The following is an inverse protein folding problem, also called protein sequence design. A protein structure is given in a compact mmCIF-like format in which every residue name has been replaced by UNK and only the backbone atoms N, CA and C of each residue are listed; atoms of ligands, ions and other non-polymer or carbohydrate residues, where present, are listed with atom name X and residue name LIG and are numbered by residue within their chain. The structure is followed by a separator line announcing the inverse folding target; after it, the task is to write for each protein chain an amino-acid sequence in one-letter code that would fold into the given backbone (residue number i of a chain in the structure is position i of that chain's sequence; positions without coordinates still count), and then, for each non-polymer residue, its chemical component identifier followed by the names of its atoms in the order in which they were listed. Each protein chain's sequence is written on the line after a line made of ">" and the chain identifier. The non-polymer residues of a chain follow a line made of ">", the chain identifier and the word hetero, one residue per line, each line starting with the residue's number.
data_IF_279814566921
#
_entry.id   IF_279814566921
#
_cell.length_a   1.000
_cell.length_b   1.000
_cell.length_c   1.000
_cell.angle_alpha   90.00
_cell.angle_beta   90.00
_cell.angle_gamma   90.00
#
_symmetry.space_group_name_H-M   'P 1'
#
loop_
_entity.id
_entity.type
_entity.pdbx_description
1 polymer ?
#
# COMPACT_ATOMS: atom_id res chain seq x y z
N UNK A 1 -25.56 -5.30 14.71
CA UNK A 1 -24.70 -4.11 13.75
C UNK A 1 -23.45 -3.85 14.58
N UNK A 2 -22.36 -4.47 14.94
CA UNK A 2 -21.15 -4.36 15.77
C UNK A 2 -20.31 -3.07 14.85
N UNK A 3 -19.70 -1.39 15.90
CA UNK A 3 -19.34 -1.04 15.64
C UNK A 3 -17.59 -1.20 15.34
N UNK A 4 -16.81 -1.46 14.08
CA UNK A 4 -15.73 -1.57 13.87
C UNK A 4 -14.27 -0.89 14.49
N UNK A 5 -13.99 -1.96 15.48
CA UNK A 5 -12.93 -1.35 16.51
C UNK A 5 -12.10 -1.45 15.35
N UNK A 6 -10.64 -0.66 16.59
CA UNK A 6 -9.40 -0.56 15.48
C UNK A 6 -8.83 -1.98 15.14
N UNK A 7 -8.69 -3.21 15.81
CA UNK A 7 -8.28 -4.74 15.13
C UNK A 7 -8.91 -5.14 13.99
N UNK A 8 -10.30 -4.39 13.47
CA UNK A 8 -10.75 -4.73 12.00
C UNK A 8 -10.35 -3.93 10.55
N UNK A 9 -9.20 -3.34 11.03
CA UNK A 9 -8.41 -2.75 9.64
C UNK A 9 -7.47 -3.80 8.79
N UNK A 10 -6.48 -4.35 10.05
CA UNK A 10 -5.86 -5.27 9.45
C UNK A 10 -6.23 -6.12 8.59
N UNK A 11 -6.78 -7.25 9.07
CA UNK A 11 -7.89 -8.24 8.63
C UNK A 11 -8.23 -7.66 6.77
N UNK A 12 -9.13 -6.72 6.85
CA UNK A 12 -9.64 -6.32 5.97
C UNK A 12 -9.10 -5.51 4.27
N UNK A 13 -7.59 -5.09 4.35
CA UNK A 13 -6.87 -4.50 3.39
C UNK A 13 -6.71 -5.63 2.22
N UNK A 14 -5.85 -6.27 2.67
CA UNK A 14 -5.35 -7.77 1.93
C UNK A 14 -6.11 -8.01 0.57
N UNK A 15 -6.36 -7.74 -0.50
CA UNK A 15 -6.83 -8.14 -1.73
C UNK A 15 -7.47 -6.53 -2.19
N UNK A 16 -7.70 -5.73 -1.23
CA UNK A 16 -8.64 -4.19 -1.54
C UNK A 16 -7.65 -3.65 -2.83
N UNK A 17 -6.81 -3.79 -3.19
CA UNK A 17 -5.60 -2.85 -3.90
C UNK A 17 -5.31 -3.49 -5.80
N UNK A 18 -5.07 -3.47 -6.51
CA UNK A 18 -4.79 -3.69 -7.78
C UNK A 18 -3.82 -2.99 -8.64
N UNK A 19 -3.47 -2.95 -9.48
CA UNK A 19 -2.36 -2.30 -10.48
C UNK A 19 -3.27 -2.31 -11.66
N UNK A 20 -3.78 -0.85 -12.29
CA UNK A 20 -4.25 -0.78 -13.78
C UNK A 20 -3.34 -1.77 -14.61
N UNK A 21 -4.14 -1.98 -16.23
CA UNK A 21 -3.28 -3.03 -16.95
C UNK A 21 -2.51 -2.45 -17.51
N UNK A 22 -1.85 -0.94 -17.79
CA UNK A 22 -0.84 -0.51 -18.38
C UNK A 22 0.20 -0.14 -17.44
N UNK A 23 -0.03 0.19 -16.19
CA UNK A 23 0.48 0.69 -14.60
C UNK A 23 1.93 -0.13 -14.61
N UNK A 24 1.81 -1.78 -14.85
CA UNK A 24 2.70 -2.19 -14.96
C UNK A 24 4.14 -2.28 -15.59
N UNK A 25 3.82 -1.74 -17.10
CA UNK A 25 5.06 -1.46 -17.91
C UNK A 25 5.65 0.22 -17.36
N UNK A 26 4.91 0.55 -16.64
CA UNK A 26 5.39 2.34 -16.17
C UNK A 26 6.38 2.10 -15.04
N UNK A 27 6.18 1.47 -13.97
CA UNK A 27 6.35 1.00 -13.04
C UNK A 27 7.84 -0.12 -12.73
N UNK A 28 8.24 -0.69 -13.75
CA UNK A 28 9.11 -1.81 -13.90
C UNK A 28 10.48 -0.86 -13.89
N UNK A 29 11.66 -0.86 -13.39
CA UNK A 29 12.79 -0.55 -12.99
C UNK A 29 12.71 1.21 -12.59
N UNK A 30 11.37 1.10 -11.90
CA UNK A 30 11.39 2.67 -10.96
C UNK A 30 11.31 2.27 -9.72
N UNK A 31 12.14 3.91 -9.30
CA UNK A 31 11.87 3.49 -7.82
C UNK A 31 10.51 4.46 -7.36
N UNK A 32 9.36 3.55 -6.36
CA UNK A 32 8.52 4.26 -6.24
C UNK A 32 8.19 4.32 -5.18
N UNK A 33 7.41 5.73 -4.31
CA UNK A 33 6.86 6.24 -3.52
C UNK A 33 5.42 6.25 -3.21
N UNK A 34 5.09 5.74 -1.74
CA UNK A 34 3.85 5.64 -1.51
C UNK A 34 3.93 6.93 -0.54
N UNK A 35 2.75 7.59 -0.63
CA UNK A 35 2.60 8.85 0.02
C UNK A 35 1.49 8.61 1.05
N UNK A 36 1.18 9.06 1.99
CA UNK A 36 0.15 9.05 3.20
C UNK A 36 0.62 10.43 4.22
N UNK A 37 -0.78 10.67 4.95
CA UNK A 37 -0.88 11.46 5.77
C UNK A 37 -0.45 10.96 7.18
N UNK A 38 -1.35 9.46 7.20
CA UNK A 38 -0.42 9.24 8.92
C UNK A 38 -0.42 7.70 8.54
N UNK A 39 0.52 7.05 9.13
CA UNK A 39 0.62 5.42 9.16
C UNK A 39 0.98 5.36 10.52
N UNK A 40 -0.44 4.28 10.54
CA UNK A 40 -1.01 3.41 11.56
C UNK A 40 0.05 2.38 11.74
N UNK A 41 -0.60 1.02 11.53
CA UNK A 41 -0.56 -0.27 11.43
C UNK A 41 0.56 -0.96 10.68
N UNK A 42 0.66 0.15 9.13
CA UNK A 42 1.44 0.34 7.83
C UNK A 42 0.57 -0.99 7.41
N UNK A 43 -0.51 -1.61 7.76
CA UNK A 43 -1.67 -2.64 6.38
C UNK A 43 -1.85 -1.98 5.62
N UNK A 44 -2.09 -0.75 5.19
CA UNK A 44 -2.80 -0.04 3.99
C UNK A 44 -1.48 0.27 2.90
N UNK A 45 -0.27 0.55 3.60
CA UNK A 45 1.19 1.02 2.49
C UNK A 45 1.60 -0.61 2.22
N UNK A 46 1.66 -1.62 3.41
CA UNK A 46 1.90 -2.79 3.01
C UNK A 46 1.31 -3.99 2.03
N UNK A 47 0.43 -3.73 1.71
CA UNK A 47 -0.62 -3.87 0.69
C UNK A 47 -0.43 -3.14 -0.43
N UNK A 48 -0.57 -2.29 -0.48
CA UNK A 48 -0.08 -1.29 -1.75
C UNK A 48 1.40 -1.69 -2.31
N UNK A 49 2.23 -1.48 -1.43
CA UNK A 49 3.90 -1.99 -1.31
C UNK A 49 3.94 -3.70 -2.42
N UNK A 50 2.61 -4.48 -1.85
CA UNK A 50 2.93 -6.06 -2.33
C UNK A 50 2.13 -6.15 -3.84
N UNK A 51 1.26 -5.06 -3.96
CA UNK A 51 0.48 -4.97 -5.17
C UNK A 51 1.17 -4.44 -6.59
N UNK A 52 2.26 -3.67 -6.11
CA UNK A 52 3.31 -2.44 -6.32
C UNK A 52 4.46 -3.15 -6.85
N UNK A 53 5.08 -4.50 -6.13
CA UNK A 53 5.93 -5.35 -5.97
C UNK A 53 5.73 -6.25 -7.30
N UNK A 54 4.53 -6.53 -7.72
CA UNK A 54 4.34 -7.48 -9.19
C UNK A 54 4.62 -6.90 -10.30
N UNK A 55 4.89 -5.19 -10.58
CA UNK A 55 5.56 -4.71 -11.55
C UNK A 55 6.85 -4.68 -11.73
N UNK A 56 7.45 -5.42 -10.46
CA UNK A 56 9.11 -5.14 -10.49
C UNK A 56 9.70 -3.91 -10.82
N UNK A 57 9.23 -2.66 -9.55
CA UNK A 57 9.70 -1.44 -9.55
C UNK A 57 11.80 -2.14 -8.85
N UNK A 58 12.14 -0.71 -9.26
CA UNK A 58 13.98 -0.99 -8.59
C UNK A 58 13.89 -0.78 -7.19
N UNK A 59 12.25 0.41 -6.44
CA UNK A 59 12.09 0.38 -4.92
C UNK A 59 11.03 0.46 -4.75
N UNK A 60 10.59 0.09 -3.69
CA UNK A 60 8.86 0.85 -3.11
C UNK A 60 9.46 1.55 -1.48
N UNK A 61 9.20 2.77 -1.38
CA UNK A 61 9.23 2.99 -0.21
C UNK A 61 8.01 4.16 -0.15
N UNK A 62 7.72 4.08 1.12
CA UNK A 62 6.67 4.93 1.79
C UNK A 62 6.91 5.99 2.84
N UNK A 63 6.77 6.83 2.25
CA UNK A 63 6.98 8.40 3.24
C UNK A 63 5.33 8.89 3.41
N UNK A 64 5.45 9.50 5.35
CA UNK A 64 3.78 9.89 5.82
C UNK A 64 4.58 11.02 6.63
N UNK A 65 3.58 11.71 6.57
CA UNK A 65 3.67 13.00 7.66
C UNK A 65 4.05 12.81 9.08
N UNK A 66 2.80 12.06 9.13
CA UNK A 66 2.84 11.67 10.68
C UNK A 66 2.90 9.62 11.42
N UNK A 67 3.32 9.07 12.39
CA UNK A 67 2.69 7.89 12.80
C UNK A 67 2.43 7.66 13.83
N UNK A 68 1.52 6.92 14.23
CA UNK A 68 0.49 6.44 15.19
C UNK A 68 0.45 4.34 15.55
#
# INVERSE_FOLDING_TARGET
>A
QGTPGPLSRASNVRGAFALRAHAAARLKGRRVWLIDDVLTSGATAEECARVLRAARPKSVGVLCLARA
#
